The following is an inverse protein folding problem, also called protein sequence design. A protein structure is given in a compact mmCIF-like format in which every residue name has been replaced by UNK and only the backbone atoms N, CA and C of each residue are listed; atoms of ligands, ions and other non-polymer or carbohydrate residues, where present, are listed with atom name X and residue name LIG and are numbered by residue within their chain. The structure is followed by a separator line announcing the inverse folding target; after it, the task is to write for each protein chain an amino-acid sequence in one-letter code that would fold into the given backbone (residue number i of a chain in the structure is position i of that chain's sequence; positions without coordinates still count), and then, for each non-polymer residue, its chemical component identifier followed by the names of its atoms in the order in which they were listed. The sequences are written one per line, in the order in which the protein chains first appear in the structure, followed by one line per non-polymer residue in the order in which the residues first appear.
data_IF_444163793655
#
_entry.id   IF_444163793655
#
_cell.length_a   1.000
_cell.length_b   1.000
_cell.length_c   1.000
_cell.angle_alpha   90.00
_cell.angle_beta   90.00
_cell.angle_gamma   90.00
#
_symmetry.space_group_name_H-M   'P 1'
#
loop_
_entity.id
_entity.type
_entity.pdbx_description
1 polymer ?
#
# COMPACT_ATOMS: atom_id res chain seq x y z
N UNK A 1 -0.46 20.74 1.93
CA UNK A 1 -1.12 19.51 2.37
C UNK A 1 -0.64 18.50 0.73
N UNK A 2 -1.13 17.88 0.79
CA UNK A 2 -0.24 16.41 -0.18
C UNK A 2 -1.45 16.27 -0.78
N UNK A 3 -1.74 16.26 -2.08
CA UNK A 3 -2.85 15.91 -3.03
C UNK A 3 -2.86 14.61 -2.93
N UNK A 4 -4.00 13.92 -3.11
CA UNK A 4 -4.12 12.45 -2.94
C UNK A 4 -5.24 11.76 -4.17
N UNK A 5 -5.32 10.76 -4.52
CA UNK A 5 -6.51 10.20 -4.60
C UNK A 5 -6.92 9.20 -3.99
N UNK A 6 -8.06 8.25 -3.76
CA UNK A 6 -8.30 7.89 -2.60
C UNK A 6 -9.03 6.48 -3.34
N UNK A 7 -8.95 5.58 -3.50
CA UNK A 7 -9.43 4.33 -4.19
C UNK A 7 -10.12 3.22 -3.42
N UNK A 8 -10.57 2.44 -3.41
CA UNK A 8 -11.52 1.61 -2.74
C UNK A 8 -11.36 -0.05 -3.51
N UNK A 9 -10.72 -0.84 -3.16
CA UNK A 9 -10.57 -2.02 -3.36
C UNK A 9 -11.23 -2.90 -2.98
N UNK A 10 -11.86 -3.52 -3.66
CA UNK A 10 -13.21 -4.39 -3.30
C UNK A 10 -12.70 -5.96 -2.89
N UNK A 11 -11.69 -6.15 -4.22
CA UNK A 11 -10.60 -7.61 -4.09
C UNK A 11 -9.76 -6.97 -4.39
N UNK A 12 -8.86 -7.51 -3.87
CA UNK A 12 -7.65 -7.50 -4.27
C UNK A 12 -7.12 -9.10 -5.04
N UNK A 13 -7.51 -10.05 -4.80
CA UNK A 13 -7.62 -11.31 -5.88
C UNK A 13 -8.10 -11.17 -7.34
N UNK A 14 -9.43 -10.77 -7.07
CA UNK A 14 -10.02 -10.94 -8.15
C UNK A 14 -9.12 -9.63 -9.43
N UNK A 15 -8.46 -9.22 -8.82
CA UNK A 15 -7.20 -7.96 -9.29
C UNK A 15 -6.44 -8.59 -10.30
N UNK A 16 -5.85 -9.42 -9.31
CA UNK A 16 -4.91 -10.57 -9.56
C UNK A 16 -4.70 -11.41 -10.63
N UNK A 17 -6.22 -12.05 -10.12
CA UNK A 17 -6.91 -12.73 -11.33
C UNK A 17 -6.66 -12.40 -12.62
N UNK A 18 -7.38 -11.33 -12.39
CA UNK A 18 -7.99 -10.55 -13.86
C UNK A 18 -6.33 -10.02 -14.41
N UNK A 19 -5.56 -9.53 -13.76
CA UNK A 19 -4.09 -9.55 -14.36
C UNK A 19 -3.20 -10.46 -14.75
N UNK A 20 -2.83 -11.43 -14.28
CA UNK A 20 -2.39 -12.75 -14.40
C UNK A 20 -2.60 -13.03 -15.71
N UNK A 21 -4.02 -13.42 -15.92
CA UNK A 21 -5.12 -13.55 -17.25
C UNK A 21 -4.66 -12.80 -18.37
N UNK A 22 -4.59 -11.97 -18.30
CA UNK A 22 -3.88 -10.66 -19.27
C UNK A 22 -2.37 -10.82 -19.78
N UNK A 23 -1.73 -11.09 -18.50
CA UNK A 23 -0.07 -11.13 -18.67
C UNK A 23 0.06 -12.69 -19.58
N UNK A 24 -1.11 -13.81 -18.90
CA UNK A 24 -0.48 -14.98 -19.89
C UNK A 24 -0.79 -14.60 -21.19
N UNK A 25 -2.22 -14.39 -21.63
CA UNK A 25 -2.54 -13.42 -22.54
C UNK A 25 -1.50 -12.96 -23.81
N UNK A 26 -1.13 -11.76 -23.39
CA UNK A 26 0.44 -11.49 -23.84
C UNK A 26 0.80 -11.81 -23.95
N UNK A 27 1.74 -12.86 -23.11
CA UNK A 27 3.13 -13.72 -23.32
C UNK A 27 2.75 -14.82 -24.50
N UNK A 28 1.88 -15.22 -24.60
CA UNK A 28 1.29 -16.10 -25.59
C UNK A 28 0.87 -15.54 -26.98
N UNK A 29 0.24 -14.33 -26.93
CA UNK A 29 0.32 -13.44 -28.03
C UNK A 29 1.40 -12.22 -28.35
N UNK A 30 2.51 -12.77 -28.72
CA UNK A 30 3.26 -11.34 -29.08
C UNK A 30 3.52 -10.32 -29.99
N UNK A 31 2.85 -11.20 -30.72
CA UNK A 31 2.25 -10.33 -32.20
C UNK A 31 1.20 -9.21 -32.33
N UNK A 32 0.54 -9.34 -31.23
CA UNK A 32 -0.69 -8.71 -30.89
C UNK A 32 -0.61 -7.39 -30.06
N UNK A 33 -1.19 -6.60 -30.49
CA UNK A 33 -1.32 -5.38 -28.93
C UNK A 33 -1.48 -5.88 -27.65
N UNK A 34 -0.70 -5.62 -26.85
CA UNK A 34 -0.76 -5.82 -25.43
C UNK A 34 -2.20 -5.50 -24.95
N UNK A 35 -2.53 -6.26 -24.39
CA UNK A 35 -3.98 -6.43 -23.41
C UNK A 35 -3.41 -5.26 -22.24
N UNK A 36 -4.39 -4.32 -21.49
CA UNK A 36 -3.63 -3.92 -20.50
C UNK A 36 -4.99 -4.33 -19.34
N UNK A 37 -4.27 -5.01 -18.02
CA UNK A 37 -5.28 -5.07 -16.87
C UNK A 37 -6.49 -4.35 -16.32
N UNK A 38 -6.88 -4.01 -15.52
CA UNK A 38 -7.84 -3.41 -15.17
C UNK A 38 -7.44 -2.47 -13.63
N UNK A 39 -6.46 -3.35 -13.28
CA UNK A 39 -5.98 -2.36 -12.43
C UNK A 39 -4.98 -1.78 -13.03
N UNK A 40 -4.31 -1.90 -13.81
CA UNK A 40 -3.45 -0.74 -14.82
C UNK A 40 -3.83 -0.09 -15.53
N UNK A 41 -5.07 0.25 -16.51
CA UNK A 41 -5.92 0.99 -16.50
C UNK A 41 -6.49 1.95 -15.74
N UNK A 42 -6.94 1.68 -14.09
CA UNK A 42 -7.36 2.32 -13.44
C UNK A 42 -5.97 3.23 -12.88
N UNK A 43 -5.02 2.58 -12.65
CA UNK A 43 -3.65 3.41 -12.28
C UNK A 43 -2.94 4.37 -13.24
N UNK A 44 -3.59 3.97 -14.87
CA UNK A 44 -2.71 4.70 -15.89
C UNK A 44 -2.71 6.17 -15.64
N UNK A 45 -1.76 6.88 -15.59
CA UNK A 45 -1.20 8.41 -15.61
C UNK A 45 -1.41 8.78 -14.32
N UNK A 46 -1.06 7.82 -13.26
CA UNK A 46 -1.24 8.18 -12.18
C UNK A 46 0.10 8.20 -11.84
N UNK A 47 0.46 9.34 -10.72
CA UNK A 47 2.09 9.49 -10.49
C UNK A 47 1.94 9.83 -8.36
N UNK A 48 3.21 9.48 -8.17
CA UNK A 48 3.76 9.40 -7.02
C UNK A 48 3.29 8.25 -6.40
N UNK A 49 3.46 8.00 -4.86
CA UNK A 49 3.45 6.86 -4.08
C UNK A 49 2.31 6.25 -4.09
N UNK A 50 1.90 5.40 -4.35
CA UNK A 50 1.15 4.39 -3.88
C UNK A 50 0.35 3.55 -2.70
N UNK A 51 -0.01 3.90 -1.83
CA UNK A 51 -0.36 3.45 -0.50
C UNK A 51 -1.42 2.72 -0.24
N UNK A 52 -1.38 1.01 0.42
CA UNK A 52 -2.27 0.57 0.15
C UNK A 52 -2.64 0.26 2.34
N UNK A 53 -3.60 0.21 2.46
CA UNK A 53 -3.86 -0.48 3.74
C UNK A 53 -4.91 -1.61 3.96
N UNK A 54 -4.92 -2.57 4.66
CA UNK A 54 -6.11 -3.32 4.85
C UNK A 54 -6.24 -3.83 6.29
N UNK A 55 -7.51 -4.76 6.50
CA UNK A 55 -7.22 -5.42 7.61
C UNK A 55 -6.74 -6.95 7.40
N UNK A 56 -6.09 -7.17 6.71
CA UNK A 56 -5.56 -8.59 6.19
C UNK A 56 -4.03 -8.35 6.63
N UNK A 57 -2.98 -9.15 6.29
CA UNK A 57 -1.68 -9.56 6.16
C UNK A 57 -1.22 -8.40 4.86
N UNK A 58 0.05 -8.25 4.80
CA UNK A 58 0.03 -7.14 3.69
C UNK A 58 0.51 -8.08 2.78
N UNK A 59 0.53 -9.36 2.84
CA UNK A 59 0.64 -9.87 1.52
C UNK A 59 -0.61 -9.99 0.52
N UNK A 60 -1.59 -9.59 0.80
CA UNK A 60 -3.04 -9.78 0.23
C UNK A 60 -3.05 -8.76 -0.72
N UNK A 61 -2.75 -6.53 -0.55
CA UNK A 61 -2.47 -6.18 -1.26
C UNK A 61 -1.19 -6.31 -1.98
N UNK A 62 0.09 -6.33 -1.43
CA UNK A 62 1.11 -7.21 -2.00
C UNK A 62 0.95 -8.04 -3.85
N UNK A 63 -0.57 -8.59 -3.72
CA UNK A 63 -0.99 -9.53 -5.06
C UNK A 63 -0.81 -9.09 -6.08
N UNK A 64 -0.97 -7.79 -6.16
CA UNK A 64 -1.09 -6.18 -7.24
C UNK A 64 0.14 -5.67 -7.63
N UNK A 65 1.10 -5.87 -6.75
CA UNK A 65 2.48 -5.19 -6.70
C UNK A 65 2.88 -4.35 -7.89
N UNK A 66 2.70 -6.20 -8.94
CA UNK A 66 3.81 -6.07 -10.11
C UNK A 66 3.04 -4.50 -11.20
N UNK A 67 1.58 -4.62 -10.91
CA UNK A 67 0.70 -3.76 -12.27
C UNK A 67 0.28 -2.51 -11.47
N UNK A 68 1.19 -1.98 -10.59
CA UNK A 68 1.11 -0.87 -9.92
C UNK A 68 2.42 -0.01 -10.14
N UNK A 69 2.07 1.33 -11.59
CA UNK A 69 3.13 1.81 -11.80
C UNK A 69 4.53 2.57 -11.45
N UNK A 70 4.54 2.57 -9.52
CA UNK A 70 4.89 3.48 -8.88
C UNK A 70 5.64 2.78 -7.40
N UNK A 71 6.20 3.32 -6.58
CA UNK A 71 6.28 3.07 -5.32
C UNK A 71 4.73 2.60 -4.69
N UNK A 72 5.10 1.54 -4.69
CA UNK A 72 4.02 0.63 -3.29
C UNK A 72 4.43 0.14 -1.98
N UNK A 73 4.06 1.00 -1.40
CA UNK A 73 4.23 0.45 0.30
C UNK A 73 2.63 -0.12 0.50
N UNK A 74 2.75 -0.76 1.64
CA UNK A 74 1.53 -1.95 2.00
C UNK A 74 1.53 -1.71 4.03
N UNK A 75 0.54 -1.62 4.05
CA UNK A 75 0.18 -1.42 5.53
C UNK A 75 -0.82 -2.85 5.63
N UNK A 76 -0.74 -4.06 6.61
CA UNK A 76 -1.41 -5.01 7.02
C UNK A 76 -1.12 -5.22 8.32
N UNK A 77 -2.20 -6.23 8.71
CA UNK A 77 -2.39 -6.69 10.00
C UNK A 77 -1.46 -7.89 10.19
N UNK A 78 -0.37 -7.85 9.64
CA UNK A 78 0.50 -9.46 10.23
C UNK A 78 1.03 -9.61 11.69
N UNK A 79 0.91 -10.47 12.36
CA UNK A 79 1.34 -11.33 13.68
C UNK A 79 -0.28 -11.85 14.26
N UNK A 80 -0.32 -12.15 15.79
CA UNK A 80 -1.13 -12.45 15.72
C UNK A 80 -2.26 -11.40 16.56
N UNK A 81 -3.69 -12.30 16.53
CA UNK A 81 -4.58 -11.05 17.04
C UNK A 81 -4.76 -11.22 18.40
N UNK A 82 -4.86 -9.83 19.41
CA UNK A 82 -5.11 -9.90 20.70
C UNK A 82 -6.55 -9.45 20.72
N UNK A 83 -6.50 -9.18 22.38
CA UNK A 83 -8.19 -8.64 22.50
C UNK A 83 -7.73 -7.00 23.22
N UNK A 84 -8.35 -5.97 22.12
CA UNK A 84 -7.99 -4.58 22.18
C UNK A 84 -9.37 -3.96 21.77
N UNK A 85 -9.34 -2.92 22.41
CA UNK A 85 -10.68 -1.67 20.95
C UNK A 85 -9.93 -1.67 19.68
N UNK A 86 -11.02 -1.08 18.79
CA UNK A 86 -10.65 -1.44 17.48
C UNK A 86 -9.31 -0.33 17.12
N UNK A 87 -9.55 0.84 17.92
CA UNK A 87 -8.22 1.79 18.11
C UNK A 87 -7.23 1.49 18.22
N UNK A 88 -7.25 1.06 19.26
CA UNK A 88 -5.48 0.30 19.88
C UNK A 88 -5.33 -0.45 18.80
N UNK A 89 -5.52 -1.63 18.38
CA UNK A 89 -5.51 -2.92 17.63
C UNK A 89 -4.99 -2.50 16.06
N UNK A 90 -5.70 -1.24 15.25
CA UNK A 90 -5.47 -0.69 14.21
C UNK A 90 -3.89 0.23 14.49
N UNK A 91 -3.66 0.78 15.57
CA UNK A 91 -2.65 1.53 16.25
C UNK A 91 -1.32 0.82 15.99
N UNK A 92 -1.96 -0.82 16.91
CA UNK A 92 -1.08 -1.48 17.24
C UNK A 92 -0.47 -2.23 15.93
N UNK A 93 -1.26 -2.63 14.77
CA UNK A 93 -0.79 -3.31 13.61
C UNK A 93 -0.47 -2.18 12.64
N UNK A 94 -0.80 -1.19 12.85
CA UNK A 94 -0.21 0.15 11.94
C UNK A 94 -0.72 0.35 10.88
N UNK A 95 -1.59 0.31 11.12
CA UNK A 95 -2.79 0.57 9.65
C UNK A 95 -3.98 1.53 9.93
N UNK A 96 -3.84 1.94 10.91
CA UNK A 96 -4.57 3.10 11.15
C UNK A 96 -4.20 4.89 10.08
N UNK A 97 -4.87 5.99 10.44
CA UNK A 97 -4.67 6.97 9.38
C UNK A 97 -3.27 7.69 9.64
N UNK A 98 -2.42 7.68 11.31
CA UNK A 98 -1.02 7.74 11.21
C UNK A 98 -0.19 7.17 10.29
N UNK A 99 -0.78 5.62 10.68
CA UNK A 99 0.82 4.93 9.87
C UNK A 99 0.80 5.30 8.45
N UNK A 100 -0.78 5.08 7.65
CA UNK A 100 -1.11 5.56 5.98
C UNK A 100 -0.44 7.52 6.10
N UNK A 101 -0.34 8.13 6.92
CA UNK A 101 -0.32 9.28 6.62
C UNK A 101 1.51 9.13 6.20
N UNK A 102 2.36 8.77 7.64
CA UNK A 102 3.45 8.64 7.53
C UNK A 102 4.25 7.86 6.33
N UNK A 103 3.54 6.64 6.54
CA UNK A 103 3.55 5.83 5.05
C UNK A 103 3.89 6.65 4.02
N UNK A 104 3.09 7.49 3.37
CA UNK A 104 2.67 8.41 2.36
C UNK A 104 4.10 9.51 2.49
N UNK A 105 4.10 10.08 3.16
CA UNK A 105 5.13 11.16 4.05
C UNK A 105 6.36 10.36 3.46
N UNK A 106 6.74 9.17 4.25
CA UNK A 106 7.95 8.46 3.64
C UNK A 106 8.38 8.14 2.11
N UNK A 107 6.97 7.57 1.35
CA UNK A 107 7.45 7.24 0.30
C UNK A 107 7.73 8.58 -0.46
N UNK A 108 6.92 9.73 -0.40
CA UNK A 108 7.19 10.91 -1.21
C UNK A 108 8.87 11.30 -1.38
N UNK A 109 9.15 11.36 0.71
CA UNK A 109 10.24 11.28 1.00
C UNK A 109 11.93 10.57 0.02
N UNK A 110 11.39 9.25 -0.17
CA UNK A 110 12.16 8.44 -0.85
C UNK A 110 12.24 8.68 -2.47
N UNK A 111 10.99 9.45 -2.68
CA UNK A 111 10.94 9.08 -4.47
C UNK A 111 11.51 10.92 -4.72
N UNK A 112 12.40 11.65 -3.27
CA UNK A 112 12.64 12.90 -3.09
C UNK A 112 11.77 13.75 -3.63
N UNK A 113 10.46 13.88 -3.47
CA UNK A 113 9.28 15.08 -3.49
C UNK A 113 9.40 15.90 -2.24
N UNK A 114 9.92 15.61 -1.13
CA UNK A 114 9.91 16.31 -0.22
C UNK A 114 11.10 15.45 1.16
N UNK A 115 11.29 16.89 2.13
CA UNK A 115 12.78 16.12 2.87
C UNK A 115 11.92 15.24 3.65
N UNK A 116 13.02 14.88 4.32
CA UNK A 116 12.34 13.59 6.01
C UNK A 116 12.68 13.73 7.45
N UNK A 117 12.95 15.08 7.09
CA UNK A 117 12.47 15.92 8.69
C UNK A 117 11.32 16.35 9.04
N UNK A 118 10.51 15.77 7.52
CA UNK A 118 8.89 16.21 7.68
C UNK A 118 8.67 15.02 7.98
N UNK A 119 9.00 13.93 7.46
CA UNK A 119 8.69 12.73 8.09
C UNK A 119 8.80 12.73 9.79
N UNK A 120 10.26 12.76 9.94
CA UNK A 120 10.17 12.98 11.48
C UNK A 120 9.26 13.58 12.13
N UNK A 121 9.32 14.78 12.02
CA UNK A 121 7.93 15.72 12.62
C UNK A 121 6.64 15.15 12.56
N UNK A 122 6.18 14.14 11.74
CA UNK A 122 5.03 13.40 11.68
C UNK A 122 4.66 12.31 12.34
N UNK A 123 6.23 11.62 12.67
CA UNK A 123 6.30 10.65 13.95
C UNK A 123 5.55 10.72 14.84
N UNK A 124 6.85 12.15 15.55
CA UNK A 124 6.34 13.12 16.47
C UNK A 124 5.49 13.41 17.05
N UNK A 125 4.43 14.46 15.71
CA UNK A 125 3.45 15.00 16.15
C UNK A 125 2.45 13.99 16.30
N UNK A 126 2.05 12.64 15.94
CA UNK A 126 1.26 11.69 15.68
C UNK A 126 1.77 10.57 16.69
N UNK A 127 2.80 11.02 17.82
CA UNK A 127 3.25 10.09 19.07
C UNK A 127 3.16 8.55 18.99
N UNK A 128 3.73 8.36 17.69
CA UNK A 128 4.14 6.89 17.16
C UNK A 128 5.45 6.86 17.79
N UNK A 129 5.66 5.51 18.46
CA UNK A 129 6.71 4.82 18.96
C UNK A 129 7.89 4.28 17.67
N UNK A 130 8.45 4.77 17.48
CA UNK A 130 9.61 4.27 16.57
C UNK A 130 10.23 2.50 17.10
N UNK A 131 10.45 2.64 18.56
CA UNK A 131 11.10 1.38 19.13
C UNK A 131 10.33 0.61 19.34
N UNK A 132 8.60 0.84 19.07
CA UNK A 132 7.65 -0.85 19.51
C UNK A 132 8.32 -2.08 18.52
N UNK A 133 8.24 -3.20 19.33
CA UNK A 133 8.39 -4.21 18.60
C UNK A 133 8.04 -4.22 17.35
N UNK A 134 7.52 -5.05 16.46
CA UNK A 134 7.22 -5.54 15.31
C UNK A 134 5.80 -6.17 15.41
N UNK A 135 4.80 -5.76 15.01
CA UNK A 135 3.79 -7.12 15.48
C UNK A 135 3.98 -8.54 15.40
N UNK A 136 5.04 -8.77 14.25
CA UNK A 136 4.63 -10.42 13.76
C UNK A 136 5.99 -10.88 15.03
N UNK A 137 6.79 -10.19 15.94
CA UNK A 137 7.52 -10.67 16.94
C UNK A 137 7.11 -10.60 18.31
N UNK A 138 5.94 -10.58 18.69
CA UNK A 138 4.96 -10.74 19.48
C UNK A 138 3.70 -11.77 19.86
#
# INVERSE_FOLDING_TARGET
AVPSDVWSVTSFSELRREALEVDRWNTLHPKETPRQSYVSACLAGKEGPFIAATDYIKTVPDQIRQWVPGRFSVLGTDGFGRSDSRAALRQFFEVDRYSIAVSALKALADDGALDVDTVTQAIEKFGIDPSKPDPVTL
#
